data_IF_085178062241
#
_entry.id   IF_085178062241
#
_cell.length_a   1.000
_cell.length_b   1.000
_cell.length_c   1.000
_cell.angle_alpha   90.00
_cell.angle_beta   90.00
_cell.angle_gamma   90.00
#
_symmetry.space_group_name_H-M   'P 1'
#
loop_
_entity.id
_entity.type
_entity.pdbx_description
1 polymer ?
#
# COMPACT_ATOMS: atom_id res chain seq x y z
N UNK A 1 -13.77 -8.86 34.26
CA UNK A 1 -14.75 -8.32 32.64
C UNK A 1 -13.43 -7.64 31.98
N UNK A 2 -12.75 -8.25 31.31
CA UNK A 2 -11.51 -8.45 30.75
C UNK A 2 -11.41 -6.93 30.02
N UNK A 3 -11.02 -5.54 30.48
CA UNK A 3 -10.82 -4.56 29.48
C UNK A 3 -10.01 -5.30 27.89
N UNK A 4 -10.80 -4.88 27.21
CA UNK A 4 -10.26 -4.75 25.51
C UNK A 4 -9.25 -3.51 25.14
N UNK A 5 -8.01 -3.57 25.71
CA UNK A 5 -7.18 -2.77 25.86
C UNK A 5 -6.65 -2.87 24.22
N UNK A 6 -6.88 -2.40 23.59
CA UNK A 6 -6.63 -2.78 22.16
C UNK A 6 -7.17 -1.75 21.16
N UNK A 7 -5.96 -0.78 20.48
CA UNK A 7 -6.80 0.22 19.15
C UNK A 7 -7.75 -0.40 18.40
N UNK A 8 -8.52 0.52 18.33
CA UNK A 8 -10.23 -0.51 17.17
C UNK A 8 -9.55 -1.00 15.87
N UNK A 9 -8.62 -0.58 15.58
CA UNK A 9 -7.83 -1.47 14.63
C UNK A 9 -7.41 -3.16 14.87
N UNK A 10 -7.02 -3.36 16.31
CA UNK A 10 -6.82 -4.73 16.54
C UNK A 10 -8.53 -5.24 17.45
N UNK A 11 -9.30 -4.86 17.34
CA UNK A 11 -10.24 -5.44 18.02
C UNK A 11 -10.81 -6.18 16.61
N UNK A 12 -11.24 -4.73 15.12
CA UNK A 12 -11.83 -5.43 14.19
C UNK A 12 -10.65 -6.68 13.68
N UNK A 13 -9.52 -6.80 13.62
CA UNK A 13 -8.95 -7.74 13.23
C UNK A 13 -8.76 -8.93 13.65
N UNK A 14 -9.31 -9.33 14.97
CA UNK A 14 -9.41 -10.41 16.27
C UNK A 14 -10.81 -10.69 16.11
N UNK A 15 -11.84 -9.88 16.00
CA UNK A 15 -13.60 -10.35 15.92
C UNK A 15 -13.89 -11.33 14.37
N UNK A 16 -13.34 -10.46 13.53
CA UNK A 16 -13.78 -10.80 12.16
C UNK A 16 -13.28 -11.11 11.01
N UNK A 17 -11.86 -12.03 10.95
CA UNK A 17 -11.06 -13.18 10.43
C UNK A 17 -11.47 -12.40 8.74
N UNK A 18 -11.48 -10.71 8.48
CA UNK A 18 -11.26 -9.98 7.38
C UNK A 18 -10.06 -9.43 7.15
N UNK A 19 -9.05 -10.30 6.06
CA UNK A 19 -7.63 -9.59 6.12
C UNK A 19 -8.04 -8.20 5.77
N UNK A 20 -7.46 -7.40 6.60
CA UNK A 20 -7.52 -5.53 6.26
C UNK A 20 -6.31 -5.39 5.68
N UNK A 21 -6.26 -4.97 4.43
CA UNK A 21 -5.45 -4.29 4.21
C UNK A 21 -5.11 -2.63 3.93
N UNK A 22 -3.92 -2.05 4.16
CA UNK A 22 -3.61 -0.50 4.19
C UNK A 22 -3.75 -0.20 2.66
N UNK A 23 -4.19 0.73 2.65
CA UNK A 23 -4.17 1.44 1.09
C UNK A 23 -2.70 2.29 1.33
N UNK A 24 -2.40 2.51 0.46
CA UNK A 24 -0.86 2.93 -0.07
C UNK A 24 -0.98 5.07 -0.10
N UNK A 25 -2.20 5.21 -0.64
CA UNK A 25 -2.72 6.24 -0.88
C UNK A 25 -3.19 7.05 0.27
N UNK A 26 -4.20 6.44 0.65
CA UNK A 26 -4.68 7.35 2.14
C UNK A 26 -4.37 6.98 3.19
N UNK A 27 -3.86 5.45 3.19
CA UNK A 27 -2.86 5.11 4.73
C UNK A 27 -4.58 4.02 5.64
N UNK A 28 -5.63 4.16 5.07
CA UNK A 28 -6.56 3.80 5.48
C UNK A 28 -6.96 2.13 5.52
N UNK A 29 -7.14 1.17 6.48
CA UNK A 29 -7.31 0.13 6.95
C UNK A 29 -8.31 -0.45 6.15
N UNK A 30 -8.85 -1.26 5.39
CA UNK A 30 -9.33 -1.79 4.56
C UNK A 30 -10.18 -3.38 4.28
N UNK A 31 -11.03 -3.61 3.90
CA UNK A 31 -11.35 -5.27 3.65
C UNK A 31 -10.88 -5.44 2.10
N UNK A 32 -10.83 -6.58 2.50
CA UNK A 32 -10.38 -7.01 0.68
C UNK A 32 -11.12 -6.77 -0.66
N UNK A 33 -12.49 -6.77 0.05
CA UNK A 33 -13.84 -6.64 -0.93
C UNK A 33 -13.43 -5.14 -1.47
N UNK A 34 -12.84 -3.50 -0.30
CA UNK A 34 -12.61 -2.41 -0.92
C UNK A 34 -11.36 -2.16 -1.17
N UNK A 35 -10.49 -3.45 -1.39
CA UNK A 35 -9.47 -2.99 -1.95
C UNK A 35 -9.10 -3.42 -3.18
N UNK A 36 -7.99 -2.65 -3.85
CA UNK A 36 -7.76 -2.90 -5.28
C UNK A 36 -6.03 -2.58 -5.61
N UNK A 37 -4.79 -3.48 -6.59
CA UNK A 37 -4.11 -3.48 -6.69
C UNK A 37 -3.58 -2.86 -8.10
N UNK A 38 -3.08 -1.47 -8.47
CA UNK A 38 -2.18 -1.01 -9.39
C UNK A 38 -0.67 -1.96 -9.75
N UNK A 39 -0.57 -2.37 -10.40
CA UNK A 39 1.04 -2.56 -10.62
C UNK A 39 1.27 -1.85 -12.01
N UNK A 40 2.53 -1.73 -11.77
CA UNK A 40 3.54 -1.11 -12.80
C UNK A 40 4.72 -1.24 -12.48
N UNK A 41 5.33 -1.24 -13.72
CA UNK A 41 6.65 -1.42 -13.73
C UNK A 41 7.62 -0.15 -14.13
N UNK A 42 8.49 -0.44 -12.92
CA UNK A 42 9.54 0.66 -12.71
C UNK A 42 10.76 0.64 -13.02
N UNK A 43 10.78 -0.36 -13.64
CA UNK A 43 12.80 -0.91 -13.79
C UNK A 43 13.29 -0.04 -15.11
N UNK A 44 13.12 0.74 -15.74
CA UNK A 44 13.68 1.78 -16.13
C UNK A 44 14.23 2.87 -15.19
N UNK A 45 13.11 3.84 -14.35
CA UNK A 45 13.63 4.33 -13.53
C UNK A 45 14.84 4.54 -12.67
N UNK A 46 14.95 2.42 -12.44
CA UNK A 46 16.17 2.34 -11.90
C UNK A 46 17.20 1.63 -12.51
N UNK A 47 17.45 1.96 -13.59
CA UNK A 47 18.21 1.42 -14.97
C UNK A 47 18.34 0.00 -15.85
N UNK A 48 17.39 -0.90 -15.16
CA UNK A 48 16.93 -2.15 -15.04
C UNK A 48 16.36 -2.48 -16.60
N UNK A 49 16.63 -3.43 -17.07
CA UNK A 49 15.57 -3.98 -18.12
C UNK A 49 14.27 -4.14 -17.84
N UNK A 50 13.55 -3.72 -18.43
CA UNK A 50 12.11 -3.77 -18.62
C UNK A 50 11.51 -5.10 -17.91
N UNK A 51 10.67 -5.37 -17.01
CA UNK A 51 10.05 -6.34 -16.23
C UNK A 51 10.56 -6.57 -15.46
N UNK A 52 12.10 -6.17 -14.85
CA UNK A 52 12.75 -6.42 -13.78
C UNK A 52 12.40 -6.10 -12.34
N UNK A 53 11.38 -5.32 -11.88
CA UNK A 53 11.14 -4.56 -10.93
C UNK A 53 9.60 -3.74 -11.43
N UNK A 54 8.86 -4.37 -10.72
CA UNK A 54 7.37 -4.27 -10.53
C UNK A 54 6.68 -3.91 -9.01
N UNK A 55 6.04 -2.72 -9.09
CA UNK A 55 5.78 -2.34 -7.91
C UNK A 55 3.99 -2.23 -7.82
N UNK A 56 3.69 -2.95 -6.65
CA UNK A 56 2.44 -3.22 -6.08
C UNK A 56 1.92 -1.45 -5.62
N UNK A 57 0.64 -1.07 -6.04
CA UNK A 57 -0.07 0.02 -5.11
C UNK A 57 -1.40 -0.62 -4.62
N UNK A 58 -1.25 -0.39 -3.52
CA UNK A 58 -2.69 -0.38 -2.80
C UNK A 58 -3.97 0.52 -2.89
N UNK A 59 -4.58 0.43 -3.14
CA UNK A 59 -5.65 1.80 -3.10
C UNK A 59 -6.93 1.40 -2.69
N UNK A 60 -7.87 2.15 -2.40
CA UNK A 60 -9.40 1.99 -2.16
C UNK A 60 -10.15 2.08 -3.34
N UNK A 61 -10.78 0.35 -3.87
CA UNK A 61 -11.20 0.78 -5.15
C UNK A 61 -12.71 1.23 -5.43
N UNK A 62 -13.54 1.41 -3.71
CA UNK A 62 -14.37 2.72 -3.82
C UNK A 62 -14.39 4.18 -3.88
N UNK A 63 -12.96 4.41 -3.22
CA UNK A 63 -12.78 5.87 -3.60
C UNK A 63 -11.81 6.71 -4.74
N UNK A 64 -13.03 7.56 -5.87
CA UNK A 64 -11.93 8.12 -6.77
C UNK A 64 -10.84 8.39 -6.73
N UNK A 65 -10.47 9.08 -6.16
CA UNK A 65 -9.44 10.03 -5.35
C UNK A 65 -8.08 8.78 -5.21
N UNK A 66 -8.70 7.81 -4.51
CA UNK A 66 -7.27 6.84 -4.08
C UNK A 66 -6.88 6.03 -5.84
N UNK A 67 -8.11 6.14 -6.43
CA UNK A 67 -7.98 5.24 -7.70
C UNK A 67 -7.40 6.04 -8.34
N UNK A 68 -7.19 7.42 -8.89
CA UNK A 68 -6.36 8.42 -10.10
C UNK A 68 -4.86 8.96 -9.17
N UNK A 69 -4.69 8.50 -7.93
CA UNK A 69 -3.65 8.75 -7.28
C UNK A 69 -2.66 7.62 -7.50
N UNK A 70 -3.55 6.38 -7.71
CA UNK A 70 -2.60 5.01 -7.33
C UNK A 70 -1.88 4.96 -8.91
N UNK A 71 -2.65 5.66 -10.08
CA UNK A 71 -1.92 5.63 -11.39
C UNK A 71 -0.52 6.32 -11.26
N UNK A 72 -0.01 7.11 -10.78
CA UNK A 72 0.99 8.15 -10.58
C UNK A 72 2.38 7.97 -9.35
N UNK A 73 1.97 7.12 -8.41
CA UNK A 73 2.00 6.90 -7.28
C UNK A 73 3.74 6.12 -6.93
N UNK A 74 4.74 6.70 -6.99
CA UNK A 74 5.61 5.76 -6.65
C UNK A 74 5.95 5.25 -5.61
N UNK A 75 6.00 3.81 -4.80
CA UNK A 75 6.94 3.64 -3.52
C UNK A 75 7.90 3.67 -2.95
N UNK A 76 8.78 3.71 -3.82
CA UNK A 76 10.13 3.55 -3.69
C UNK A 76 10.94 4.91 -4.43
N UNK A 77 11.40 5.70 -3.55
CA UNK A 77 12.29 6.86 -3.55
C UNK A 77 13.48 6.13 -3.73
N UNK A 78 14.43 7.28 -4.61
CA UNK A 78 15.92 7.12 -5.55
C UNK A 78 16.21 7.95 -3.83
N UNK A 79 16.69 7.29 -2.32
CA UNK A 79 17.98 8.02 -1.42
C UNK A 79 18.88 7.41 -2.02
N UNK A 80 19.66 9.18 -2.73
CA UNK A 80 21.36 9.30 -3.12
C UNK A 80 21.73 8.23 -2.30
N UNK A 81 22.69 7.54 -2.58
CA UNK A 81 23.59 6.63 -1.40
C UNK A 81 24.80 8.16 -1.23
N UNK A 82 24.46 8.51 0.10
CA UNK A 82 25.68 9.37 1.17
C UNK A 82 26.76 8.15 1.44
N UNK A 83 27.48 7.80 0.66
CA UNK A 83 28.03 7.41 0.18
C UNK A 83 29.75 8.43 0.91
N UNK A 84 29.72 8.62 2.18
CA UNK A 84 30.28 9.46 3.07
C UNK A 84 31.80 8.72 2.85
N UNK A 85 32.78 8.84 2.03
CA UNK A 85 34.30 8.04 2.10
C UNK A 85 34.94 8.97 3.75
#
# INVERSE_FOLDING_TARGET
MSELIGSPSDIYKRMWGMAAWKCHICGSDRPDACISVHTSDISETFGFAAGTIQQNVRYCNDCPSCREAALTKQLIELKGDDHRA
#
